data_IF_944032384709
#
_entry.id   IF_944032384709
#
_cell.length_a   1.000
_cell.length_b   1.000
_cell.length_c   1.000
_cell.angle_alpha   90.00
_cell.angle_beta   90.00
_cell.angle_gamma   90.00
#
_symmetry.space_group_name_H-M   'P 1'
#
loop_
_entity.id
_entity.type
_entity.pdbx_description
1 polymer ?
#
# COMPACT_ATOMS: atom_id res chain seq x y z
N UNK A 1 5.85 -14.79 -21.19
CA UNK A 1 5.26 -14.63 -21.81
C UNK A 1 3.65 -13.48 -21.17
N UNK A 2 3.79 -12.42 -21.96
CA UNK A 2 2.74 -11.64 -21.33
C UNK A 2 1.57 -11.53 -20.76
N UNK A 3 0.60 -12.72 -21.63
CA UNK A 3 -0.75 -13.34 -21.25
C UNK A 3 -0.87 -13.76 -19.66
N UNK A 4 -0.03 -14.50 -19.37
CA UNK A 4 -0.14 -15.05 -18.25
C UNK A 4 -0.29 -14.22 -16.96
N UNK A 5 0.78 -12.82 -17.33
CA UNK A 5 1.40 -12.41 -16.04
C UNK A 5 -0.09 -10.78 -16.29
N UNK A 6 -0.85 -11.14 -17.34
CA UNK A 6 -1.93 -10.25 -17.59
C UNK A 6 -3.26 -10.94 -16.93
N UNK A 7 -3.33 -11.99 -16.94
CA UNK A 7 -4.65 -13.16 -16.33
C UNK A 7 -4.68 -12.90 -15.07
N UNK A 8 -3.35 -12.92 -14.38
CA UNK A 8 -2.85 -13.20 -13.25
C UNK A 8 -3.57 -11.65 -12.29
N UNK A 9 -2.56 -10.33 -12.97
CA UNK A 9 -3.09 -9.33 -12.96
C UNK A 9 -5.16 -9.00 -12.26
N UNK A 10 -5.61 -9.90 -13.84
CA UNK A 10 -6.72 -9.71 -14.19
C UNK A 10 -7.63 -10.41 -12.50
N UNK A 11 -7.28 -11.57 -12.46
CA UNK A 11 -8.04 -12.22 -11.45
C UNK A 11 -7.22 -11.89 -10.23
N UNK A 12 -6.34 -10.92 -9.55
CA UNK A 12 -6.00 -10.70 -8.67
C UNK A 12 -7.23 -9.00 -8.64
N UNK A 13 -7.09 -8.73 -9.57
CA UNK A 13 -7.98 -7.42 -9.32
C UNK A 13 -9.93 -7.36 -9.00
N UNK A 14 -10.05 -8.56 -9.95
CA UNK A 14 -11.45 -9.53 -9.74
C UNK A 14 -11.51 -9.62 -8.53
N UNK A 15 -10.55 -10.41 -7.69
CA UNK A 15 -10.89 -10.62 -6.24
C UNK A 15 -10.77 -9.55 -5.13
N UNK A 16 -9.68 -8.83 -5.52
CA UNK A 16 -9.75 -7.45 -4.78
C UNK A 16 -11.21 -6.63 -4.21
N UNK A 17 -11.79 -6.02 -5.95
CA UNK A 17 -13.07 -5.67 -5.97
C UNK A 17 -14.17 -6.33 -5.15
N UNK A 18 -14.09 -7.90 -5.07
CA UNK A 18 -14.90 -8.62 -4.30
C UNK A 18 -14.87 -8.56 -3.03
N UNK A 19 -14.19 -7.97 -2.26
CA UNK A 19 -13.67 -7.63 -0.98
C UNK A 19 -14.54 -7.18 -0.38
N UNK A 20 -14.98 -7.18 1.13
CA UNK A 20 -15.41 -6.40 1.79
C UNK A 20 -14.83 -4.94 1.76
N UNK A 21 -14.78 -3.92 1.92
CA UNK A 21 -13.94 -2.25 2.46
C UNK A 21 -12.55 -2.20 3.34
N UNK A 22 -13.02 -3.05 4.65
CA UNK A 22 -12.17 -3.16 5.43
C UNK A 22 -11.36 -4.40 5.06
N UNK A 23 -11.26 -5.22 4.33
CA UNK A 23 -10.50 -6.30 4.23
C UNK A 23 -9.67 -5.18 2.96
N UNK A 24 -10.46 -4.86 1.68
CA UNK A 24 -9.69 -4.69 0.85
C UNK A 24 -8.04 -3.67 1.42
N UNK A 25 -8.73 -2.35 1.73
CA UNK A 25 -7.89 -1.78 2.44
C UNK A 25 -6.61 -2.66 3.36
N UNK A 26 -7.10 -3.27 4.03
CA UNK A 26 -5.87 -3.94 4.87
C UNK A 26 -4.87 -5.38 3.85
N UNK A 27 -5.29 -5.68 2.49
CA UNK A 27 -4.67 -6.57 1.86
C UNK A 27 -4.16 -6.01 0.80
N UNK A 28 -4.69 -4.96 0.54
CA UNK A 28 -3.91 -4.04 -0.20
C UNK A 28 -2.85 -3.54 0.19
N UNK A 29 -2.68 -3.14 1.35
CA UNK A 29 -1.67 -2.31 2.62
C UNK A 29 -0.43 -3.64 2.27
N UNK A 30 -0.91 -4.81 2.12
CA UNK A 30 0.20 -5.45 2.00
C UNK A 30 1.06 -6.25 0.78
N UNK A 31 0.43 -5.11 -0.34
CA UNK A 31 0.84 -5.16 -1.66
C UNK A 31 0.94 -6.24 -2.79
N UNK A 32 -0.21 -6.88 -2.55
CA UNK A 32 -0.14 -8.62 -3.04
C UNK A 32 0.41 -8.75 -4.54
N UNK A 33 1.88 -9.40 -4.89
CA UNK A 33 1.68 -8.89 -6.06
C UNK A 33 1.11 -10.17 -7.36
N UNK A 34 0.69 -11.35 -7.13
CA UNK A 34 -0.15 -12.63 -7.48
C UNK A 34 -1.44 -12.42 -7.08
N UNK A 35 -2.40 -13.06 -7.68
CA UNK A 35 -3.68 -13.92 -7.08
C UNK A 35 -3.43 -14.58 -5.42
N UNK A 36 -2.26 -15.40 -5.95
CA UNK A 36 -2.64 -16.46 -4.54
C UNK A 36 -1.81 -15.45 -3.04
N UNK A 37 -1.14 -15.01 -3.37
CA UNK A 37 -0.60 -13.05 -2.10
C UNK A 37 -1.96 -12.62 -1.59
N UNK A 38 -2.81 -12.38 -2.29
CA UNK A 38 -3.94 -11.91 -2.09
C UNK A 38 -4.90 -12.73 -1.30
N UNK A 39 -5.07 -14.14 -1.82
CA UNK A 39 -5.84 -14.79 -1.09
C UNK A 39 -5.71 -14.83 0.02
N UNK A 40 -4.07 -15.11 0.07
CA UNK A 40 -3.41 -16.09 1.83
C UNK A 40 -3.35 -14.42 2.53
N UNK A 41 -2.97 -13.53 2.70
CA UNK A 41 -3.12 -12.11 3.03
C UNK A 41 -4.65 -11.81 3.64
N UNK A 42 -5.59 -12.15 2.92
CA UNK A 42 -7.58 -11.97 3.14
C UNK A 42 -7.52 -13.16 4.37
N UNK A 43 -7.02 -14.44 3.76
CA UNK A 43 -7.18 -15.21 4.48
C UNK A 43 -6.66 -15.39 6.07
N UNK A 44 -5.39 -14.54 6.61
CA UNK A 44 -4.36 -14.53 7.77
C UNK A 44 -5.14 -13.03 8.02
N UNK A 45 -5.66 -12.18 7.16
CA UNK A 45 -5.89 -10.83 8.19
C UNK A 45 -7.95 -11.47 9.04
N UNK A 46 -8.21 -12.43 7.99
CA UNK A 46 -9.69 -12.36 8.44
C UNK A 46 -9.66 -13.32 9.73
N UNK A 47 -8.68 -14.64 10.03
CA UNK A 47 -8.73 -15.14 10.97
C UNK A 47 -7.61 -14.36 12.53
N UNK A 48 -6.74 -13.90 11.99
CA UNK A 48 -6.91 -12.31 13.10
C UNK A 48 -7.78 -11.54 13.29
N UNK A 49 -8.66 -11.27 12.83
CA UNK A 49 -9.59 -10.01 13.61
C UNK A 49 -10.39 -11.28 13.85
N UNK A 50 -10.51 -12.54 14.05
CA UNK A 50 -11.68 -13.29 14.89
C UNK A 50 -10.93 -13.64 16.08
N UNK A 51 -9.48 -13.88 16.01
CA UNK A 51 -8.67 -14.31 17.16
C UNK A 51 -7.74 -13.00 17.45
N UNK A 52 -8.20 -12.23 18.25
CA UNK A 52 -7.23 -10.89 18.34
C UNK A 52 -6.25 -11.32 19.64
N UNK A 53 -5.49 -12.25 19.91
CA UNK A 53 -4.46 -12.93 20.56
C UNK A 53 -3.88 -13.67 19.55
N UNK A 54 -4.19 -13.87 18.73
CA UNK A 54 -3.21 -14.48 17.06
C UNK A 54 -2.54 -13.08 17.06
N UNK A 55 -0.89 -13.48 17.13
CA UNK A 55 0.07 -13.12 16.51
C UNK A 55 0.22 -12.95 14.98
N UNK A 56 -0.15 -11.94 14.50
CA UNK A 56 -0.32 -11.69 13.13
C UNK A 56 1.00 -12.03 12.25
N UNK A 57 1.37 -12.60 11.90
CA UNK A 57 2.61 -13.26 11.76
C UNK A 57 2.71 -12.67 10.49
N UNK A 58 3.79 -11.59 10.97
CA UNK A 58 4.44 -10.46 9.65
C UNK A 58 4.82 -11.51 8.55
N UNK A 59 4.52 -11.85 7.85
CA UNK A 59 5.12 -13.04 6.64
C UNK A 59 4.85 -11.63 5.57
N UNK A 60 6.17 -11.14 5.15
CA UNK A 60 6.62 -10.23 3.97
C UNK A 60 7.05 -8.66 4.26
N UNK A 61 7.99 -8.15 5.02
CA UNK A 61 8.71 -7.31 4.25
C UNK A 61 10.30 -7.42 4.76
N UNK A 62 10.89 -8.92 4.53
CA UNK A 62 12.61 -9.12 4.78
C UNK A 62 12.89 -7.93 3.68
N UNK A 63 13.28 -6.64 4.28
CA UNK A 63 14.11 -6.30 4.05
C UNK A 63 13.96 -4.83 5.48
N UNK A 64 15.21 -5.57 6.13
CA UNK A 64 15.93 -4.64 6.92
C UNK A 64 15.08 -4.62 8.82
N UNK A 65 15.56 -5.41 9.30
CA UNK A 65 15.14 -5.04 10.91
C UNK A 65 16.43 -4.22 11.48
N UNK A 66 15.66 -3.22 12.37
CA UNK A 66 16.95 -2.98 13.61
C UNK A 66 16.39 -4.34 14.25
N UNK A 67 17.21 -4.61 15.66
CA UNK A 67 17.15 -5.75 16.67
C UNK A 67 16.36 -4.85 17.63
N UNK A 68 15.40 -4.84 18.43
CA UNK A 68 14.72 -4.78 19.35
C UNK A 68 16.01 -5.08 20.53
N UNK A 69 16.42 -3.81 20.88
CA UNK A 69 16.91 -3.05 22.19
C UNK A 69 15.55 -2.22 23.29
N UNK A 70 15.38 -2.94 24.31
CA UNK A 70 14.90 -2.34 25.44
C UNK A 70 15.66 -1.59 26.20
N UNK A 71 15.84 0.20 26.18
CA UNK A 71 15.54 0.89 27.04
C UNK A 71 14.60 2.13 27.25
N UNK A 72 14.57 2.18 28.22
CA UNK A 72 14.31 3.21 29.23
C UNK A 72 14.09 4.45 28.77
N UNK A 73 12.61 5.24 29.05
CA UNK A 73 12.27 6.92 29.32
C UNK A 73 13.49 7.75 29.20
N UNK A 74 13.71 8.72 28.19
CA UNK A 74 14.22 9.97 28.32
C UNK A 74 13.24 11.51 27.35
N UNK A 75 12.74 11.66 28.05
CA UNK A 75 12.26 12.96 27.59
C UNK A 75 13.09 13.88 25.90
N UNK A 76 11.33 14.77 25.27
CA UNK A 76 11.81 15.34 24.94
C UNK A 76 13.12 16.56 24.93
N UNK A 77 13.80 16.66 23.55
CA UNK A 77 14.21 17.91 23.33
C UNK A 77 13.30 19.30 22.59
N UNK A 78 13.01 19.82 23.02
CA UNK A 78 12.49 20.89 21.99
C UNK A 78 13.66 21.05 21.29
N UNK A 79 13.74 21.80 19.85
CA UNK A 79 14.84 22.22 19.00
C UNK A 79 14.78 22.24 17.94
N UNK A 80 14.48 23.04 17.16
CA UNK A 80 14.55 24.01 15.61
C UNK A 80 13.91 22.98 14.51
N UNK A 81 13.23 23.83 13.94
CA UNK A 81 13.02 24.11 12.36
C UNK A 81 14.14 24.09 11.38
N UNK A 82 14.60 23.31 10.63
CA UNK A 82 14.84 23.18 9.51
C UNK A 82 14.11 22.47 8.12
N UNK A 83 13.49 22.91 7.67
CA UNK A 83 12.90 22.20 6.62
C UNK A 83 13.97 22.64 5.63
N UNK A 84 14.48 21.79 5.13
CA UNK A 84 15.64 21.62 4.03
C UNK A 84 15.02 20.89 2.88
N UNK A 85 13.43 21.54 2.54
CA UNK A 85 12.73 20.91 2.00
C UNK A 85 13.47 21.18 0.46
N UNK A 86 14.31 20.31 0.08
CA UNK A 86 14.87 20.11 -1.37
C UNK A 86 13.54 19.94 -2.06
N UNK A 87 13.41 21.28 -2.68
CA UNK A 87 12.24 20.88 -3.54
C UNK A 87 12.26 20.26 -4.94
N UNK A 88 11.15 19.01 -4.81
CA UNK A 88 11.56 18.36 -6.18
C UNK A 88 11.34 19.09 -7.03
N UNK A 89 11.96 19.13 -8.22
CA UNK A 89 11.88 20.09 -9.30
C UNK A 89 11.87 18.89 -10.48
N UNK A 90 10.56 18.77 -10.91
CA UNK A 90 10.89 17.72 -11.86
C UNK A 90 11.21 17.97 -13.55
N UNK A 91 12.44 18.54 -13.80
CA UNK A 91 12.75 18.97 -14.72
C UNK A 91 12.16 17.82 -16.13
N UNK A 92 11.01 18.09 -16.17
CA UNK A 92 10.62 17.40 -17.71
C UNK A 92 9.43 18.12 -18.60
N UNK A 93 9.39 18.05 -19.81
CA UNK A 93 8.94 18.41 -21.09
C UNK A 93 7.33 18.79 -20.47
N UNK A 94 6.64 19.58 -20.67
CA UNK A 94 5.19 20.18 -20.19
C UNK A 94 4.94 19.46 -21.53
N UNK A 95 3.66 18.44 -20.87
CA UNK A 95 2.72 17.83 -21.67
C UNK A 95 1.44 19.03 -21.57
N UNK A 96 0.99 19.80 -23.43
CA UNK A 96 -0.03 20.40 -23.20
C UNK A 96 -1.00 19.96 -22.95
N UNK A 97 -2.19 20.07 -22.31
CA UNK A 97 -3.42 19.65 -22.28
C UNK A 97 -4.30 20.74 -23.42
N UNK A 98 -4.80 20.02 -23.80
CA UNK A 98 -5.72 20.49 -24.92
C UNK A 98 -6.93 20.42 -24.10
N UNK A 99 -7.60 21.53 -24.31
CA UNK A 99 -9.02 21.80 -23.24
C UNK A 99 -9.78 21.58 -24.71
N UNK A 100 -10.52 20.19 -23.33
CA UNK A 100 -11.73 19.96 -24.79
C UNK A 100 -13.02 20.66 -23.98
N UNK A 101 -13.37 21.49 -24.70
CA UNK A 101 -14.49 22.43 -24.40
C UNK A 101 -15.96 21.11 -24.68
N UNK A 102 -16.75 21.24 -23.53
CA UNK A 102 -18.19 20.49 -23.45
C UNK A 102 -19.27 21.59 -23.63
N UNK A 103 -19.30 21.37 -24.98
CA UNK A 103 -20.89 22.86 -25.33
C UNK A 103 -21.89 21.67 -24.37
N UNK A 104 -22.46 22.14 -23.82
CA UNK A 104 -23.84 21.79 -23.08
C UNK A 104 -24.56 23.17 -23.88
N UNK A 105 -25.61 22.75 -25.14
CA UNK A 105 -26.50 23.19 -25.65
C UNK A 105 -27.55 23.15 -24.97
N UNK A 106 -28.63 24.02 -25.16
CA UNK A 106 -29.73 23.65 -24.00
C UNK A 106 -31.05 23.13 -24.41
#
# INVERSE_FOLDING_TARGET
MPAVANQERTKRNKFLKGLRPDLYRMVLSGSPATFMDAVNNAVDIKESLMDPEAPVQQTTARASQPAQAVSQSYQSPQGSQQSSLQQFRPRGKQFKRKAIRVLLDQ
#
